data_IF_499846465930
#
_entry.id   IF_499846465930
#
_cell.length_a   1.000
_cell.length_b   1.000
_cell.length_c   1.000
_cell.angle_alpha   90.00
_cell.angle_beta   90.00
_cell.angle_gamma   90.00
#
_symmetry.space_group_name_H-M   'P 1'
#
loop_
_entity.id
_entity.type
_entity.pdbx_description
1 polymer ?
#
# COMPACT_ATOMS: atom_id res chain seq x y z
N UNK A 1 -4.47 -20.70 -45.77
CA UNK A 1 -5.93 -21.54 -44.91
C UNK A 1 -7.00 -20.80 -45.85
N UNK A 2 -7.50 -21.31 -46.46
CA UNK A 2 -8.69 -21.09 -47.32
C UNK A 2 -9.92 -20.61 -46.49
N UNK A 3 -10.55 -19.73 -46.24
CA UNK A 3 -12.07 -19.08 -46.19
C UNK A 3 -13.07 -19.47 -46.28
N UNK A 4 -14.04 -20.28 -45.45
CA UNK A 4 -15.15 -20.53 -45.84
C UNK A 4 -16.65 -19.60 -45.82
N UNK A 5 -16.97 -18.80 -46.65
CA UNK A 5 -18.30 -17.95 -46.31
C UNK A 5 -19.67 -18.47 -46.09
N UNK A 6 -19.63 -17.97 -45.06
CA UNK A 6 -21.34 -18.69 -43.81
C UNK A 6 -22.32 -18.32 -44.48
N UNK A 7 -23.67 -18.96 -45.41
CA UNK A 7 -24.46 -18.57 -45.52
C UNK A 7 -25.45 -16.97 -44.52
N UNK A 8 -25.69 -16.76 -45.20
CA UNK A 8 -26.73 -15.43 -45.01
C UNK A 8 -28.16 -16.19 -44.63
N UNK A 9 -28.79 -15.85 -43.49
CA UNK A 9 -30.58 -16.31 -43.46
C UNK A 9 -30.86 -15.50 -43.66
N UNK A 10 -31.99 -15.60 -44.70
CA UNK A 10 -33.23 -15.07 -44.94
C UNK A 10 -33.98 -14.97 -43.68
N UNK A 11 -34.21 -13.67 -42.73
CA UNK A 11 -35.18 -13.19 -42.00
C UNK A 11 -36.79 -13.16 -42.44
N UNK A 12 -37.70 -13.47 -42.60
CA UNK A 12 -39.32 -14.04 -42.76
C UNK A 12 -39.44 -12.53 -42.41
N UNK A 13 -40.03 -11.76 -43.65
CA UNK A 13 -40.97 -10.43 -43.35
C UNK A 13 -42.37 -10.83 -42.62
N UNK A 14 -42.57 -10.33 -41.65
CA UNK A 14 -43.65 -10.40 -41.19
C UNK A 14 -44.72 -9.26 -41.55
N UNK A 15 -45.49 -9.23 -42.11
CA UNK A 15 -46.39 -7.77 -42.35
C UNK A 15 -47.61 -8.77 -42.38
N UNK A 16 -48.35 -8.16 -40.90
CA UNK A 16 -49.40 -7.85 -40.57
C UNK A 16 -50.13 -6.90 -39.55
N UNK A 17 -51.05 -6.09 -40.15
CA UNK A 17 -51.03 -5.26 -38.64
C UNK A 17 -52.40 -5.76 -38.27
N UNK A 18 -51.91 -5.30 -36.60
CA UNK A 18 -53.66 -6.17 -36.14
C UNK A 18 -54.12 -5.02 -35.78
N UNK A 19 -55.60 -5.31 -36.44
CA UNK A 19 -56.41 -3.95 -35.95
C UNK A 19 -56.67 -4.07 -34.54
N UNK A 20 -56.59 -2.90 -33.79
CA UNK A 20 -57.30 -3.16 -32.58
C UNK A 20 -58.71 -3.23 -32.56
N UNK A 21 -59.90 -4.07 -32.38
CA UNK A 21 -61.20 -4.07 -32.15
C UNK A 21 -61.24 -3.68 -30.58
N UNK A 22 -60.92 -2.15 -29.55
CA UNK A 22 -61.08 -1.95 -28.86
C UNK A 22 -62.81 -1.57 -28.73
N UNK A 23 -63.19 -2.85 -27.84
CA UNK A 23 -64.83 -3.01 -27.51
C UNK A 23 -64.86 -1.57 -26.62
N UNK A 24 -65.33 -0.71 -27.04
CA UNK A 24 -66.09 0.20 -26.15
C UNK A 24 -67.27 -0.26 -25.53
N UNK A 25 -67.41 -0.71 -24.33
CA UNK A 25 -68.52 -1.23 -23.78
C UNK A 25 -69.49 0.37 -23.25
N UNK A 26 -70.26 -0.07 -23.39
CA UNK A 26 -71.37 1.25 -23.69
C UNK A 26 -71.67 0.78 -21.85
N UNK A 27 -71.39 1.55 -21.55
CA UNK A 27 -72.06 1.91 -19.52
C UNK A 27 -73.64 2.31 -19.56
N UNK A 28 -74.39 1.77 -19.34
CA UNK A 28 -75.88 2.47 -19.29
C UNK A 28 -75.49 3.63 -18.63
N UNK A 29 -75.99 4.64 -19.07
CA UNK A 29 -76.07 6.08 -18.24
C UNK A 29 -77.47 5.87 -17.39
N UNK A 30 -77.21 5.59 -16.51
CA UNK A 30 -78.40 6.02 -15.32
C UNK A 30 -78.73 7.18 -14.35
N UNK A 31 -79.52 8.00 -15.32
CA UNK A 31 -79.83 8.99 -14.68
C UNK A 31 -80.39 9.02 -12.84
N UNK A 32 -79.65 9.39 -12.41
CA UNK A 32 -80.17 9.64 -10.57
C UNK A 32 -80.29 11.20 -10.44
N UNK A 33 -81.64 11.46 -11.01
CA UNK A 33 -82.23 12.51 -9.97
C UNK A 33 -82.29 12.31 -8.63
N UNK A 34 -82.01 12.52 -7.67
CA UNK A 34 -82.18 12.84 -6.43
C UNK A 34 -81.14 14.02 -5.29
N UNK A 35 -81.20 15.02 -5.55
CA UNK A 35 -81.40 15.95 -4.80
C UNK A 35 -81.66 15.43 -3.26
N UNK A 36 -80.66 15.22 -2.66
CA UNK A 36 -80.80 14.65 -0.85
C UNK A 36 -79.81 14.91 -0.24
N UNK A 37 -79.31 15.48 0.50
CA UNK A 37 -78.13 14.89 1.74
C UNK A 37 -76.77 14.60 1.55
N UNK A 38 -76.30 15.58 1.10
CA UNK A 38 -74.34 15.05 1.44
C UNK A 38 -74.41 14.81 3.35
N UNK A 39 -74.66 13.94 3.69
CA UNK A 39 -73.52 13.39 5.23
C UNK A 39 -72.61 12.98 5.13
N UNK A 40 -72.06 13.82 6.17
CA UNK A 40 -70.64 13.64 6.56
C UNK A 40 -70.14 12.85 6.69
N UNK A 41 -69.12 12.17 6.28
CA UNK A 41 -68.49 11.09 6.58
C UNK A 41 -68.31 11.01 8.17
N UNK A 42 -68.75 10.60 8.93
CA UNK A 42 -68.28 10.61 10.89
C UNK A 42 -66.80 9.75 10.34
N UNK A 43 -66.09 9.61 11.33
CA UNK A 43 -65.01 8.83 11.33
C UNK A 43 -65.25 7.28 12.10
N UNK A 44 -65.13 6.71 11.43
CA UNK A 44 -65.47 4.88 11.44
C UNK A 44 -64.85 4.55 12.63
N UNK A 45 -64.67 4.39 13.40
CA UNK A 45 -63.55 3.93 14.39
C UNK A 45 -63.28 2.68 13.77
N UNK A 46 -62.01 2.58 14.04
CA UNK A 46 -61.22 1.49 12.80
C UNK A 46 -61.95 0.03 13.62
N UNK A 47 -62.28 -0.37 14.84
CA UNK A 47 -63.32 -1.36 15.45
C UNK A 47 -64.02 -1.85 14.54
N UNK A 48 -65.22 -0.75 13.58
CA UNK A 48 -66.47 -1.45 13.33
C UNK A 48 -66.00 -1.59 12.02
N UNK A 49 -65.11 -1.10 11.05
CA UNK A 49 -64.76 -1.29 9.71
C UNK A 49 -63.98 -2.71 9.60
N UNK A 50 -63.04 -2.98 10.84
CA UNK A 50 -63.00 -4.71 10.94
C UNK A 50 -63.83 -5.34 10.79
N UNK A 51 -65.20 -5.19 11.91
CA UNK A 51 -66.57 -6.24 12.24
C UNK A 51 -66.99 -6.58 10.19
N UNK A 52 -67.07 -4.60 10.18
CA UNK A 52 -68.06 -5.34 8.90
C UNK A 52 -67.24 -5.53 7.94
N UNK A 53 -65.77 -5.65 7.58
CA UNK A 53 -64.66 -6.53 6.82
C UNK A 53 -65.47 -8.04 7.28
N UNK A 54 -64.75 -8.38 8.58
CA UNK A 54 -64.99 -9.45 8.78
C UNK A 54 -66.75 -10.02 8.37
N UNK A 55 -67.66 -9.48 8.75
CA UNK A 55 -69.33 -10.19 8.45
C UNK A 55 -68.64 -9.92 6.86
N UNK A 56 -68.48 -9.35 5.61
CA UNK A 56 -68.36 -9.46 4.20
C UNK A 56 -67.59 -10.42 3.58
N UNK A 57 -66.63 -10.65 4.54
CA UNK A 57 -65.89 -11.98 4.55
C UNK A 57 -66.74 -13.40 4.79
N UNK A 58 -67.30 -13.26 5.68
CA UNK A 58 -68.28 -14.67 6.69
C UNK A 58 -69.12 -14.14 5.24
N UNK A 59 -70.27 -13.88 4.87
CA UNK A 59 -71.13 -13.90 3.62
C UNK A 59 -70.32 -14.06 2.20
N UNK A 60 -69.71 -13.69 2.09
CA UNK A 60 -68.85 -14.14 1.10
C UNK A 60 -68.73 -15.37 0.68
N UNK A 61 -68.01 -16.02 1.81
CA UNK A 61 -67.34 -17.52 2.17
C UNK A 61 -68.90 -18.47 2.18
N UNK A 62 -69.89 -17.85 2.75
CA UNK A 62 -71.11 -18.41 2.82
C UNK A 62 -71.93 -18.39 1.16
N UNK A 63 -71.75 -17.54 0.85
CA UNK A 63 -72.34 -17.22 -0.55
C UNK A 63 -71.53 -18.60 -1.31
N UNK A 64 -70.36 -18.43 -1.60
CA UNK A 64 -69.25 -19.37 -2.22
C UNK A 64 -69.96 -20.90 -1.67
N UNK A 65 -70.10 -21.07 -0.79
CA UNK A 65 -70.66 -22.62 -0.15
C UNK A 65 -71.53 -23.04 -0.60
N UNK A 66 -73.16 -21.96 -0.54
CA UNK A 66 -74.32 -22.11 -1.31
C UNK A 66 -74.36 -22.49 -2.66
N UNK A 67 -73.60 -21.55 -3.35
CA UNK A 67 -73.45 -22.04 -4.65
C UNK A 67 -72.58 -23.85 -5.22
N UNK A 68 -71.40 -23.52 -4.42
CA UNK A 68 -70.78 -25.08 -4.65
C UNK A 68 -71.78 -26.36 -4.54
N UNK A 69 -73.07 -25.90 -3.06
CA UNK A 69 -73.81 -26.78 -2.78
C UNK A 69 -75.03 -26.77 -4.14
N UNK A 70 -75.73 -25.59 -4.13
CA UNK A 70 -76.65 -25.99 -5.64
C UNK A 70 -75.77 -26.70 -6.95
N UNK A 71 -74.52 -26.27 -7.05
CA UNK A 71 -74.03 -27.20 -8.21
C UNK A 71 -73.59 -28.86 -8.00
N UNK A 72 -73.69 -28.64 -6.95
CA UNK A 72 -73.61 -30.23 -6.58
C UNK A 72 -74.83 -30.97 -6.57
N UNK A 73 -76.12 -30.66 -6.09
CA UNK A 73 -77.70 -30.88 -6.02
C UNK A 73 -78.14 -31.05 -7.84
N UNK A 74 -77.40 -29.89 -8.58
CA UNK A 74 -77.59 -29.85 -10.19
C UNK A 74 -76.72 -31.53 -10.95
N UNK A 75 -75.45 -31.26 -10.24
CA UNK A 75 -74.13 -32.61 -10.91
C UNK A 75 -75.42 -34.04 -10.48
N UNK A 76 -76.08 -34.17 -9.10
CA UNK A 76 -76.58 -35.47 -9.03
C UNK A 76 -78.00 -35.71 -9.72
N UNK A 77 -78.54 -34.68 -10.08
CA UNK A 77 -80.06 -34.55 -10.88
C UNK A 77 -79.16 -35.06 -12.10
N UNK A 78 -78.37 -34.13 -12.67
CA UNK A 78 -78.04 -34.62 -14.21
C UNK A 78 -77.41 -36.45 -14.08
N UNK A 79 -76.76 -36.58 -13.23
CA UNK A 79 -76.28 -38.31 -13.10
C UNK A 79 -77.42 -39.20 -12.87
N UNK A 80 -78.70 -39.06 -11.88
CA UNK A 80 -80.19 -39.54 -11.80
C UNK A 80 -80.25 -39.50 -13.46
N UNK A 81 -80.76 -38.43 -14.19
CA UNK A 81 -80.89 -38.40 -15.41
C UNK A 81 -80.39 -39.35 -16.63
N UNK A 82 -78.88 -39.10 -16.24
CA UNK A 82 -78.05 -40.18 -17.62
C UNK A 82 -78.63 -41.50 -17.01
N UNK A 83 -78.54 -41.94 -15.91
CA UNK A 83 -78.43 -43.22 -15.33
C UNK A 83 -79.87 -43.40 -15.98
N UNK A 84 -81.03 -43.20 -15.51
CA UNK A 84 -82.31 -43.20 -16.19
C UNK A 84 -82.49 -43.79 -18.15
N UNK A 85 -81.78 -42.75 -18.47
CA UNK A 85 -81.70 -42.57 -20.03
C UNK A 85 -80.49 -43.87 -20.50
N UNK A 86 -79.64 -44.04 -19.74
CA UNK A 86 -78.63 -45.00 -20.23
C UNK A 86 -79.88 -46.45 -20.05
N UNK A 87 -80.53 -46.49 -19.22
CA UNK A 87 -81.74 -47.89 -18.52
C UNK A 87 -82.54 -47.70 -19.38
N UNK A 88 -83.13 -46.74 -19.97
CA UNK A 88 -84.04 -47.12 -21.16
C UNK A 88 -83.98 -47.25 -22.36
N UNK A 89 -82.21 -46.89 -22.68
CA UNK A 89 -81.73 -46.79 -24.28
C UNK A 89 -81.65 -48.60 -24.20
N UNK A 90 -80.96 -49.49 -23.13
CA UNK A 90 -80.65 -50.77 -22.67
C UNK A 90 -82.32 -51.45 -22.79
N UNK A 91 -82.92 -51.03 -22.36
CA UNK A 91 -84.44 -51.16 -22.54
C UNK A 91 -84.93 -51.48 -23.53
N UNK A 92 -84.96 -50.36 -24.26
CA UNK A 92 -85.37 -50.42 -25.97
C UNK A 92 -84.59 -51.28 -26.77
N UNK A 93 -83.31 -51.52 -26.57
CA UNK A 93 -82.04 -52.42 -27.81
C UNK A 93 -82.58 -53.58 -27.00
N UNK A 94 -82.81 -54.37 -25.89
CA UNK A 94 -83.09 -55.15 -25.51
C UNK A 94 -84.37 -55.77 -26.39
N UNK A 95 -85.85 -54.72 -26.16
CA UNK A 95 -87.09 -54.60 -26.83
C UNK A 95 -86.90 -55.26 -28.36
N UNK A 96 -86.12 -54.35 -28.79
CA UNK A 96 -85.95 -54.65 -30.50
C UNK A 96 -85.10 -55.22 -30.55
N UNK A 97 -84.28 -56.45 -30.04
CA UNK A 97 -83.52 -57.34 -30.38
C UNK A 97 -84.55 -58.31 -30.20
N UNK A 98 -85.46 -58.64 -28.92
CA UNK A 98 -86.72 -59.63 -28.95
C UNK A 98 -87.63 -59.62 -30.23
N UNK A 99 -87.83 -58.65 -30.47
CA UNK A 99 -88.84 -58.11 -31.72
C UNK A 99 -88.33 -58.65 -33.11
N UNK A 100 -87.04 -58.47 -32.93
CA UNK A 100 -87.08 -58.76 -34.44
C UNK A 100 -86.10 -60.17 -34.44
N UNK A 101 -86.01 -61.28 -33.60
CA UNK A 101 -86.12 -62.00 -33.74
C UNK A 101 -87.52 -62.79 -33.42
N UNK A 102 -88.40 -62.44 -33.29
CA UNK A 102 -89.91 -63.04 -33.46
C UNK A 102 -90.26 -63.37 -34.79
N UNK A 103 -90.88 -64.03 -34.96
CA UNK A 103 -91.34 -64.37 -36.62
C UNK A 103 -92.44 -63.85 -37.05
N UNK A 104 -93.42 -63.64 -35.85
CA UNK A 104 -94.62 -63.64 -35.99
C UNK A 104 -95.03 -61.90 -36.01
N UNK A 105 -93.68 -61.10 -36.24
CA UNK A 105 -94.02 -59.36 -36.24
C UNK A 105 -94.20 -59.09 -37.28
N UNK A 106 -95.07 -57.94 -37.28
CA UNK A 106 -95.89 -56.98 -38.53
C UNK A 106 -94.37 -56.38 -38.97
N UNK A 107 -94.45 -55.69 -40.58
CA UNK A 107 -93.32 -55.18 -41.04
C UNK A 107 -93.19 -53.84 -40.47
N UNK A 108 -94.35 -53.35 -39.71
CA UNK A 108 -94.35 -51.99 -39.39
C UNK A 108 -93.35 -52.09 -37.86
N UNK A 109 -93.83 -53.27 -37.21
CA UNK A 109 -92.91 -53.51 -35.81
C UNK A 109 -91.31 -53.52 -36.01
N UNK A 110 -91.12 -54.82 -37.06
CA UNK A 110 -89.24 -54.67 -37.45
C UNK A 110 -88.54 -53.03 -37.83
N UNK A 111 -89.30 -52.24 -38.55
CA UNK A 111 -89.07 -50.80 -38.51
C UNK A 111 -89.43 -50.37 -37.85
N UNK A 112 -89.75 -50.36 -36.58
CA UNK A 112 -89.75 -50.11 -35.31
C UNK A 112 -88.38 -50.03 -34.27
N UNK A 113 -88.53 -51.50 -33.95
CA UNK A 113 -87.11 -52.05 -33.83
C UNK A 113 -85.64 -51.89 -34.37
N UNK A 114 -86.11 -51.31 -35.17
CA UNK A 114 -84.81 -51.38 -36.33
C UNK A 114 -83.96 -49.89 -35.50
N UNK A 115 -85.57 -49.01 -35.50
CA UNK A 115 -84.95 -47.61 -35.31
C UNK A 115 -84.24 -47.69 -33.54
N UNK A 116 -85.53 -48.37 -33.05
CA UNK A 116 -84.74 -48.64 -31.73
C UNK A 116 -83.25 -48.70 -31.35
N UNK A 117 -82.98 -50.08 -32.54
CA UNK A 117 -81.65 -50.68 -32.06
C UNK A 117 -80.94 -49.35 -32.59
N UNK A 118 -81.33 -48.56 -33.45
CA UNK A 118 -80.21 -47.47 -34.29
C UNK A 118 -80.12 -45.90 -32.80
N UNK A 119 -80.71 -46.27 -31.99
CA UNK A 119 -81.11 -45.05 -31.72
C UNK A 119 -80.31 -45.45 -29.75
N UNK A 120 -80.60 -46.36 -29.61
CA UNK A 120 -79.26 -47.29 -28.44
C UNK A 120 -78.02 -46.87 -29.11
N UNK A 121 -77.50 -47.74 -30.82
CA UNK A 121 -76.75 -47.72 -30.93
C UNK A 121 -75.85 -46.35 -30.84
N UNK A 122 -76.67 -44.73 -31.42
CA UNK A 122 -76.08 -43.79 -31.48
C UNK A 122 -75.92 -43.24 -29.86
N UNK A 123 -76.99 -43.34 -29.01
CA UNK A 123 -76.50 -43.54 -27.28
C UNK A 123 -75.37 -43.43 -26.53
N UNK A 124 -74.92 -45.27 -27.14
CA UNK A 124 -73.95 -46.03 -27.12
C UNK A 124 -72.02 -44.82 -27.70
N UNK A 125 -72.46 -44.44 -28.83
CA UNK A 125 -71.60 -43.56 -29.36
C UNK A 125 -71.13 -42.35 -28.67
N UNK A 126 -72.65 -41.71 -28.67
CA UNK A 126 -72.86 -40.41 -28.22
C UNK A 126 -71.89 -40.25 -26.45
N UNK A 127 -72.16 -41.44 -25.88
CA UNK A 127 -71.70 -41.59 -24.43
C UNK A 127 -70.01 -41.76 -24.43
N UNK A 128 -69.44 -42.36 -25.34
CA UNK A 128 -68.20 -43.07 -25.52
C UNK A 128 -67.83 -41.93 -26.50
N UNK A 129 -68.01 -41.00 -26.95
CA UNK A 129 -67.39 -39.87 -27.77
C UNK A 129 -67.20 -38.62 -26.70
N UNK A 130 -68.40 -38.72 -25.72
CA UNK A 130 -68.29 -37.43 -24.82
C UNK A 130 -67.12 -37.67 -23.37
N UNK A 131 -67.23 -39.50 -22.88
CA UNK A 131 -66.05 -39.64 -22.59
C UNK A 131 -64.57 -39.53 -22.90
N UNK A 132 -64.37 -39.90 -23.86
CA UNK A 132 -63.21 -39.05 -24.98
C UNK A 132 -62.65 -37.79 -25.23
N UNK A 133 -63.43 -37.30 -25.63
CA UNK A 133 -63.40 -36.02 -25.47
C UNK A 133 -63.18 -35.03 -23.81
N UNK A 134 -63.80 -35.70 -23.06
CA UNK A 134 -63.20 -35.02 -21.27
C UNK A 134 -62.09 -35.83 -21.43
N UNK A 135 -61.83 -36.66 -21.43
CA UNK A 135 -60.42 -36.93 -21.41
C UNK A 135 -59.49 -36.43 -21.99
N UNK A 136 -59.34 -36.05 -23.44
CA UNK A 136 -58.36 -35.12 -23.72
C UNK A 136 -58.88 -33.88 -23.49
N UNK A 137 -59.92 -33.43 -23.27
CA UNK A 137 -59.97 -31.83 -22.26
C UNK A 137 -59.40 -31.59 -21.34
N UNK A 138 -59.46 -33.22 -20.55
CA UNK A 138 -58.32 -33.12 -19.02
C UNK A 138 -57.05 -33.35 -19.39
N UNK A 139 -56.43 -33.73 -20.48
CA UNK A 139 -55.42 -33.64 -20.52
C UNK A 139 -54.48 -33.00 -21.72
N UNK A 140 -55.07 -31.73 -22.13
CA UNK A 140 -55.19 -30.79 -22.48
C UNK A 140 -55.01 -29.63 -21.41
N UNK A 141 -55.74 -29.49 -20.40
CA UNK A 141 -55.46 -28.92 -19.30
C UNK A 141 -54.18 -29.62 -18.25
N UNK A 142 -54.03 -30.51 -18.39
CA UNK A 142 -52.80 -30.64 -17.56
C UNK A 142 -51.54 -30.64 -18.35
N UNK A 143 -51.38 -30.30 -19.41
CA UNK A 143 -50.16 -29.91 -20.43
C UNK A 143 -49.80 -28.98 -20.41
N UNK A 144 -51.16 -27.85 -20.25
CA UNK A 144 -50.90 -26.38 -20.09
C UNK A 144 -50.73 -25.97 -19.03
N UNK A 145 -50.89 -26.57 -17.87
CA UNK A 145 -50.57 -26.44 -16.74
C UNK A 145 -49.02 -26.72 -16.21
N UNK A 146 -48.36 -28.21 -17.13
CA UNK A 146 -47.28 -28.40 -17.04
C UNK A 146 -46.27 -27.28 -17.83
N UNK A 147 -46.62 -26.81 -18.95
CA UNK A 147 -46.13 -25.73 -20.12
C UNK A 147 -45.74 -24.76 -19.09
N UNK A 148 -46.84 -24.19 -17.94
CA UNK A 148 -46.91 -22.73 -17.23
C UNK A 148 -45.84 -22.92 -16.47
N UNK A 149 -45.42 -24.42 -15.67
CA UNK A 149 -45.22 -24.54 -14.34
C UNK A 149 -43.60 -24.95 -15.32
N UNK A 150 -43.18 -25.32 -16.52
CA UNK A 150 -42.17 -25.04 -17.12
C UNK A 150 -41.18 -23.27 -17.54
N UNK A 151 -42.40 -23.29 -18.04
CA UNK A 151 -41.77 -21.64 -17.90
C UNK A 151 -41.43 -20.54 -16.89
N UNK A 152 -42.18 -21.09 -15.62
CA UNK A 152 -41.38 -20.34 -14.50
C UNK A 152 -40.15 -21.39 -14.30
N UNK A 153 -40.23 -22.11 -14.71
CA UNK A 153 -38.83 -22.69 -14.13
C UNK A 153 -37.86 -22.53 -14.96
N UNK A 154 -38.11 -22.47 -16.50
CA UNK A 154 -36.93 -21.67 -16.98
C UNK A 154 -36.46 -20.26 -16.86
N UNK A 155 -37.51 -19.56 -16.66
CA UNK A 155 -37.22 -18.08 -16.33
C UNK A 155 -36.37 -18.03 -15.05
N UNK A 156 -36.75 -18.81 -14.11
CA UNK A 156 -35.92 -18.73 -12.43
C UNK A 156 -34.40 -19.47 -12.74
N UNK A 157 -34.44 -20.58 -13.76
CA UNK A 157 -33.02 -20.58 -14.26
C UNK A 157 -32.15 -19.85 -14.88
N UNK A 158 -33.18 -19.07 -16.09
CA UNK A 158 -32.11 -17.97 -16.65
C UNK A 158 -31.73 -16.80 -15.59
N UNK A 159 -32.59 -16.50 -14.91
CA UNK A 159 -32.64 -15.39 -13.95
C UNK A 159 -30.83 -15.88 -13.12
N UNK A 160 -31.13 -16.75 -12.00
CA UNK A 160 -29.96 -17.68 -11.74
C UNK A 160 -29.08 -17.58 -12.37
N UNK A 161 -28.72 -18.12 -13.62
CA UNK A 161 -27.35 -18.35 -14.51
C UNK A 161 -27.30 -16.84 -14.74
N UNK A 162 -27.74 -15.87 -15.13
CA UNK A 162 -27.48 -14.43 -15.43
C UNK A 162 -26.44 -13.79 -14.11
N UNK A 163 -27.35 -14.36 -13.03
CA UNK A 163 -26.21 -13.77 -11.55
C UNK A 163 -25.13 -14.49 -11.62
N UNK A 164 -24.98 -15.50 -11.70
CA UNK A 164 -23.65 -16.69 -11.32
C UNK A 164 -22.84 -15.74 -12.67
N UNK A 165 -23.24 -15.65 -13.92
CA UNK A 165 -22.39 -15.02 -14.75
C UNK A 165 -21.51 -13.82 -14.54
N UNK A 166 -22.80 -13.03 -13.49
CA UNK A 166 -21.94 -11.63 -13.25
C UNK A 166 -21.28 -11.45 -12.07
N UNK A 167 -21.14 -12.93 -11.19
CA UNK A 167 -20.57 -13.35 -10.29
C UNK A 167 -19.42 -13.24 -10.90
N UNK A 168 -19.25 -14.30 -11.87
CA UNK A 168 -17.99 -15.02 -12.23
C UNK A 168 -17.34 -13.68 -13.22
N UNK A 169 -17.61 -13.05 -14.03
CA UNK A 169 -17.31 -11.79 -13.91
C UNK A 169 -16.34 -10.63 -12.83
N UNK A 170 -17.16 -10.12 -12.26
CA UNK A 170 -17.13 -9.84 -11.00
C UNK A 170 -15.98 -10.48 -10.32
N UNK A 171 -15.74 -11.75 -9.85
CA UNK A 171 -14.57 -12.58 -9.50
C UNK A 171 -13.40 -12.06 -10.07
N UNK A 172 -13.69 -12.36 -11.52
CA UNK A 172 -12.52 -12.72 -12.55
C UNK A 172 -11.84 -11.47 -12.30
N UNK A 173 -12.73 -10.27 -12.18
CA UNK A 173 -12.03 -8.73 -12.50
C UNK A 173 -10.96 -8.47 -11.06
N UNK A 174 -11.61 -8.94 -10.02
CA UNK A 174 -11.22 -8.64 -8.61
C UNK A 174 -10.08 -9.56 -8.23
N UNK A 175 -9.50 -10.93 -9.38
CA UNK A 175 -8.61 -11.51 -8.83
C UNK A 175 -7.05 -10.99 -10.00
N UNK A 176 -7.61 -10.62 -11.37
CA UNK A 176 -6.66 -9.48 -12.14
C UNK A 176 -6.25 -8.56 -11.49
N UNK A 177 -6.96 -7.71 -10.31
CA UNK A 177 -6.92 -6.38 -9.57
C UNK A 177 -6.18 -7.36 -8.59
N UNK A 178 -5.90 -8.28 -7.35
CA UNK A 178 -5.06 -8.51 -6.89
C UNK A 178 -3.53 -9.12 -7.29
N UNK A 179 -4.04 -9.54 -8.44
CA UNK A 179 -2.66 -10.27 -9.51
C UNK A 179 -1.54 -9.12 -9.88
N UNK A 180 -2.20 -8.07 -9.89
CA UNK A 180 -1.40 -6.72 -10.56
C UNK A 180 -0.92 -5.88 -9.41
N UNK A 181 -1.46 -6.02 -8.05
CA UNK A 181 -0.95 -5.47 -7.02
C UNK A 181 -0.08 -6.15 -6.42
N UNK A 182 0.08 -7.54 -6.48
CA UNK A 182 1.42 -8.51 -6.47
C UNK A 182 1.90 -8.22 -7.15
N UNK A 183 2.09 -8.89 -8.30
CA UNK A 183 3.35 -7.96 -9.31
C UNK A 183 4.08 -6.77 -9.24
N UNK A 184 3.36 -5.90 -8.49
CA UNK A 184 3.68 -4.36 -8.39
C UNK A 184 4.62 -4.81 -6.90
N UNK A 185 4.37 -5.63 -6.21
CA UNK A 185 4.53 -5.48 -5.24
C UNK A 185 5.70 -6.76 -4.78
N UNK A 186 6.24 -7.75 -5.96
CA UNK A 186 7.14 -8.34 -5.88
C UNK A 186 8.26 -7.61 -6.54
N UNK A 187 8.03 -6.70 -7.29
CA UNK A 187 8.97 -5.65 -7.99
C UNK A 187 9.74 -4.46 -7.05
N UNK A 188 8.60 -4.56 -6.05
CA UNK A 188 8.94 -3.17 -4.93
C UNK A 188 9.73 -4.17 -4.13
N UNK A 189 9.42 -5.01 -3.74
CA UNK A 189 10.59 -5.85 -3.02
C UNK A 189 12.07 -6.58 -3.89
N UNK A 190 12.01 -6.60 -5.28
CA UNK A 190 13.25 -7.05 -5.81
C UNK A 190 14.19 -5.39 -5.44
N UNK A 191 13.34 -4.53 -5.82
CA UNK A 191 14.30 -2.91 -5.19
C UNK A 191 14.35 -2.66 -4.20
N UNK A 192 14.04 -3.36 -3.15
CA UNK A 192 14.57 -3.14 -1.29
C UNK A 192 15.24 -3.83 -1.80
N UNK A 193 15.25 -5.06 -1.92
CA UNK A 193 16.90 -6.19 -1.89
C UNK A 193 18.25 -5.58 -2.45
N UNK A 194 18.19 -4.96 -3.66
CA UNK A 194 18.83 -4.16 -4.30
C UNK A 194 19.55 -2.97 -3.67
N UNK A 195 18.93 -2.27 -3.33
CA UNK A 195 19.25 -1.07 -2.15
C UNK A 195 19.80 -1.85 -0.93
N UNK A 196 19.27 -2.60 -0.32
CA UNK A 196 20.26 -3.84 0.72
C UNK A 196 21.39 -3.75 0.71
N UNK A 197 21.59 -4.67 -0.56
CA UNK A 197 22.81 -5.32 -0.68
C UNK A 197 23.75 -3.85 -0.93
N UNK A 198 23.19 -2.28 -1.60
CA UNK A 198 23.99 -1.47 -2.23
C UNK A 198 24.47 -0.64 -0.82
N UNK A 199 23.75 -0.79 0.61
CA UNK A 199 23.98 -0.54 1.67
C UNK A 199 24.90 -1.18 2.32
N UNK A 200 25.16 -2.69 2.19
CA UNK A 200 25.84 -3.61 2.77
C UNK A 200 27.27 -2.85 2.19
N UNK A 201 27.42 -2.59 1.00
CA UNK A 201 28.75 -2.39 -0.03
C UNK A 201 29.06 -0.85 0.73
N UNK A 202 27.70 -0.16 0.94
CA UNK A 202 28.71 1.25 1.12
C UNK A 202 29.24 0.91 2.94
N UNK A 203 28.01 0.18 3.90
CA UNK A 203 28.79 -0.15 4.93
C UNK A 203 30.35 -0.69 5.16
N UNK A 204 30.43 -1.66 3.88
CA UNK A 204 32.18 -1.98 3.91
C UNK A 204 33.16 -1.10 3.27
N UNK A 205 32.74 -0.12 2.54
CA UNK A 205 33.61 0.56 1.93
C UNK A 205 33.75 2.18 3.58
N UNK A 206 33.31 2.49 3.93
CA UNK A 206 32.72 2.94 5.27
C UNK A 206 33.95 2.44 6.15
N UNK A 207 33.02 1.23 6.55
CA UNK A 207 34.71 0.92 7.78
C UNK A 207 35.76 0.37 7.30
N UNK A 208 35.97 0.19 5.80
CA UNK A 208 37.41 0.19 5.34
C UNK A 208 38.32 1.29 5.26
N UNK A 209 37.74 2.54 4.63
CA UNK A 209 37.55 3.77 4.62
C UNK A 209 38.36 4.58 5.83
N UNK A 210 37.57 3.51 7.15
CA UNK A 210 37.36 3.55 8.59
C UNK A 210 38.91 3.36 8.98
N UNK A 211 40.01 2.91 8.71
CA UNK A 211 40.50 1.42 8.84
C UNK A 211 42.02 2.72 8.14
N UNK A 212 41.52 2.70 7.12
CA UNK A 212 43.06 3.50 6.41
C UNK A 212 42.86 4.84 7.07
N UNK A 213 42.16 5.53 7.20
CA UNK A 213 42.59 6.85 8.28
C UNK A 213 42.51 6.55 9.69
N UNK A 214 42.34 5.43 10.17
CA UNK A 214 43.01 5.18 11.48
C UNK A 214 44.60 5.12 11.44
N UNK A 215 44.62 4.17 10.19
CA UNK A 215 46.21 3.89 10.01
C UNK A 215 47.12 5.10 9.63
N UNK A 216 46.67 5.90 8.34
CA UNK A 216 47.01 6.95 8.14
C UNK A 216 47.74 7.99 9.32
N UNK A 217 46.50 8.20 10.38
CA UNK A 217 45.92 8.87 11.35
C UNK A 217 47.56 8.23 12.92
N UNK A 218 48.15 7.24 12.73
CA UNK A 218 48.69 6.64 13.61
C UNK A 218 50.57 6.98 12.45
N UNK A 219 50.27 6.84 11.30
CA UNK A 219 51.46 7.00 10.78
C UNK A 219 51.61 8.32 10.85
N UNK A 220 51.02 9.63 10.78
CA UNK A 220 50.79 10.64 10.83
C UNK A 220 51.94 11.29 12.68
N UNK A 221 51.05 10.71 13.45
CA UNK A 221 51.45 10.47 14.88
C UNK A 221 53.22 10.11 14.95
N UNK A 222 53.35 8.48 14.66
CA UNK A 222 54.60 8.43 14.72
C UNK A 222 55.57 8.98 14.06
N UNK A 223 54.94 9.84 13.33
CA UNK A 223 56.51 10.87 12.13
C UNK A 223 56.23 12.05 13.14
N UNK A 224 55.23 12.65 13.54
CA UNK A 224 55.52 14.16 14.47
C UNK A 224 56.41 13.40 15.36
N UNK A 225 56.07 12.59 16.11
CA UNK A 225 56.96 12.26 17.21
C UNK A 225 58.38 11.58 17.12
N UNK A 226 58.81 11.25 16.00
CA UNK A 226 59.77 11.26 15.48
C UNK A 226 60.78 12.57 15.08
N UNK A 227 60.06 13.71 14.25
CA UNK A 227 60.46 15.19 14.25
C UNK A 227 60.63 15.82 15.25
N UNK A 228 59.51 15.69 16.53
CA UNK A 228 59.61 16.45 17.60
C UNK A 228 61.29 15.98 18.37
N UNK A 229 61.46 14.33 17.87
CA UNK A 229 62.53 13.59 18.84
C UNK A 229 63.79 14.46 18.18
N UNK A 230 63.80 14.41 17.17
CA UNK A 230 65.06 14.58 16.23
C UNK A 230 65.37 16.36 16.10
N UNK A 231 63.72 17.23 16.53
CA UNK A 231 64.49 18.30 17.19
C UNK A 231 64.83 18.58 18.10
N UNK A 232 64.76 17.99 19.20
CA UNK A 232 64.99 18.00 20.65
C UNK A 232 66.52 17.25 20.60
N UNK A 233 66.99 16.88 19.78
CA UNK A 233 68.27 16.22 19.82
C UNK A 233 69.44 16.92 19.09
N UNK A 234 68.62 17.74 18.00
CA UNK A 234 69.51 18.94 17.47
C UNK A 234 69.79 20.14 18.30
N UNK A 235 68.54 20.65 19.14
CA UNK A 235 68.44 21.57 20.08
C UNK A 235 69.42 21.37 20.87
N UNK A 236 69.52 20.25 21.47
CA UNK A 236 70.10 19.49 23.09
C UNK A 236 71.50 19.53 22.29
N UNK A 237 71.80 19.02 21.19
CA UNK A 237 73.35 19.06 20.41
C UNK A 237 73.68 20.21 20.46
N UNK A 238 72.92 21.50 19.57
CA UNK A 238 73.76 22.82 19.42
C UNK A 238 73.53 23.50 20.60
N UNK A 239 72.79 23.55 21.89
CA UNK A 239 72.74 24.13 22.86
C UNK A 239 74.17 23.85 23.94
N UNK A 240 74.89 21.97 23.95
CA UNK A 240 75.49 21.48 24.09
C UNK A 240 77.21 22.36 23.43
N UNK A 241 77.28 22.76 22.21
CA UNK A 241 77.85 22.95 21.29
C UNK A 241 78.59 24.49 21.91
N UNK A 242 77.14 25.14 21.79
CA UNK A 242 76.90 26.73 22.25
C UNK A 242 77.59 26.69 24.08
N UNK A 243 77.35 26.02 25.19
CA UNK A 243 78.21 25.48 26.18
C UNK A 243 79.78 25.83 26.17
N UNK A 244 80.25 24.50 25.17
CA UNK A 244 81.50 24.51 25.06
C UNK A 244 82.53 25.26 24.59
N UNK A 245 81.69 25.74 23.26
CA UNK A 245 82.46 27.19 23.16
C UNK A 245 82.58 28.34 24.24
N UNK A 246 81.65 28.32 24.92
CA UNK A 246 81.39 29.68 26.00
C UNK A 246 82.39 29.28 26.81
N UNK A 247 82.59 27.81 27.56
CA UNK A 247 83.90 27.88 28.49
C UNK A 247 85.02 27.89 28.03
N UNK A 248 85.06 27.36 26.44
CA UNK A 248 86.39 27.86 25.93
C UNK A 248 86.75 29.48 26.08
N UNK A 249 85.70 29.94 25.69
CA UNK A 249 85.90 31.38 25.35
C UNK A 249 85.81 31.97 27.19
N UNK A 250 85.53 31.42 27.71
CA UNK A 250 85.96 31.97 29.70
C UNK A 250 86.89 31.31 29.91
N UNK A 251 87.71 30.21 29.46
CA UNK A 251 89.00 29.99 29.72
C UNK A 251 89.93 31.01 29.14
N UNK A 252 89.68 31.36 27.95
CA UNK A 252 90.97 31.85 27.07
C UNK A 252 90.55 33.37 27.82
N UNK A 253 89.69 34.26 28.10
CA UNK A 253 89.44 35.01 28.86
C UNK A 253 90.29 35.12 30.50
N UNK A 254 90.12 34.14 30.80
CA UNK A 254 90.83 34.05 32.06
C UNK A 254 92.34 34.16 31.67
N UNK A 255 92.79 33.06 30.76
CA UNK A 255 94.39 33.22 30.31
C UNK A 255 94.65 34.12 29.92
N UNK A 256 93.88 35.06 29.36
CA UNK A 256 94.49 36.84 28.58
C UNK A 256 94.36 37.85 30.12
N UNK A 257 93.18 37.22 30.94
CA UNK A 257 93.59 37.81 32.27
C UNK A 257 94.84 38.11 32.76
N UNK A 258 95.43 36.12 32.95
CA UNK A 258 96.61 36.39 33.92
C UNK A 258 97.49 36.48 32.85
N UNK A 259 97.55 36.61 31.86
CA UNK A 259 98.50 37.30 30.89
C UNK A 259 98.92 38.86 31.00
N UNK A 260 97.40 39.58 31.23
CA UNK A 260 97.57 40.76 31.26
C UNK A 260 98.48 41.21 32.70
N UNK A 261 98.05 40.44 33.71
CA UNK A 261 98.22 40.71 35.27
C UNK A 261 99.95 40.57 35.23
N UNK A 262 100.20 39.45 34.59
CA UNK A 262 101.65 39.50 34.40
C UNK A 262 103.26 40.32 34.10
N UNK A 263 102.03 40.29 32.66
CA UNK A 263 102.41 41.80 31.84
C UNK A 263 102.79 42.80 32.67
N UNK A 264 101.55 43.10 33.50
CA UNK A 264 101.73 44.49 34.63
C UNK A 264 102.34 44.25 35.65
N UNK A 265 102.65 43.34 36.00
CA UNK A 265 103.77 42.97 36.76
C UNK A 265 105.09 43.24 36.54
N UNK A 266 105.51 42.57 35.81
CA UNK A 266 106.60 42.35 35.15
C UNK A 266 107.00 44.18 34.62
N UNK A 267 106.11 44.64 34.17
CA UNK A 267 105.97 46.39 33.75
C UNK A 267 106.32 46.86 34.94
N UNK A 268 105.81 46.62 36.19
CA UNK A 268 106.07 47.45 37.33
C UNK A 268 107.15 46.77 37.71
N UNK A 269 107.47 45.65 37.90
CA UNK A 269 108.99 45.66 37.87
C UNK A 269 110.16 46.00 37.13
N UNK A 270 110.23 45.98 36.13
CA UNK A 270 111.06 46.85 35.11
C UNK A 270 110.81 48.39 35.32
N UNK A 271 110.09 49.38 35.57
CA UNK A 271 109.65 50.51 36.24
C UNK A 271 110.37 50.43 37.49
N UNK A 272 109.97 49.61 38.54
CA UNK A 272 110.79 49.74 39.87
C UNK A 272 112.39 49.69 39.91
N UNK A 273 112.66 48.41 39.00
CA UNK A 273 113.91 49.01 38.56
C UNK A 273 114.90 49.81 38.44
N UNK A 274 113.90 50.34 37.20
CA UNK A 274 114.51 51.73 36.66
C UNK A 274 114.74 52.62 37.19
N UNK A 275 113.88 52.67 38.27
CA UNK A 275 113.38 53.65 39.27
C UNK A 275 115.03 53.63 40.38
N UNK A 276 115.25 52.42 40.97
CA UNK A 276 116.29 51.88 41.57
C UNK A 276 117.58 52.62 40.87
N UNK A 277 117.89 51.98 39.61
CA UNK A 277 118.53 52.37 38.94
C UNK A 277 118.74 54.13 38.52
N UNK A 278 118.01 54.56 38.64
CA UNK A 278 118.15 56.10 38.29
C UNK A 278 118.39 56.89 39.57
N UNK A 279 117.97 56.28 40.93
CA UNK A 279 118.30 56.60 42.10
C UNK A 279 119.94 56.11 42.68
N UNK A 280 120.24 55.00 42.58
CA UNK A 280 121.83 54.69 42.06
C UNK A 280 122.33 55.51 41.30
N UNK A 281 122.17 55.89 39.91
CA UNK A 281 122.95 57.08 39.45
C UNK A 281 122.92 58.36 39.96
N UNK A 282 121.60 58.44 40.72
CA UNK A 282 121.90 60.01 41.27
C UNK A 282 122.21 59.76 42.51
N UNK A 283 122.53 59.06 43.12
CA UNK A 283 123.32 58.85 44.38
C UNK A 283 124.73 59.09 43.90
N UNK A 284 125.07 58.59 42.96
CA UNK A 284 126.46 58.11 42.12
C UNK A 284 127.08 59.71 42.02
N UNK A 285 125.71 60.52 41.34
CA UNK A 285 126.11 61.85 40.76
C UNK A 285 126.19 62.60 41.68
N UNK A 286 125.05 62.29 43.02
CA UNK A 286 125.66 63.17 44.26
C UNK A 286 127.15 63.10 44.93
N UNK A 287 127.19 61.82 45.22
CA UNK A 287 128.58 61.23 46.18
C UNK A 287 129.69 62.03 45.13
N UNK A 288 130.11 62.13 43.80
CA UNK A 288 130.98 62.50 42.69
C UNK A 288 130.71 63.93 42.49
N UNK A 289 129.57 64.91 42.97
CA UNK A 289 129.24 66.57 43.06
C UNK A 289 129.89 66.79 44.07
N UNK A 290 129.60 65.95 45.15
CA UNK A 290 130.37 66.04 46.64
C UNK A 290 131.75 66.19 46.68
N UNK A 291 132.07 64.89 45.93
CA UNK A 291 133.77 65.05 45.61
C UNK A 291 134.26 66.22 44.69
N UNK A 292 133.54 66.23 44.09
CA UNK A 292 133.91 67.93 43.24
C UNK A 292 134.09 69.23 44.01
N UNK A 293 133.05 69.45 44.77
CA UNK A 293 133.26 70.06 45.87
C UNK A 293 134.17 70.27 46.94
N UNK A 294 134.52 69.07 47.29
CA UNK A 294 135.42 69.05 48.24
C UNK A 294 137.05 68.94 47.50
N UNK A 295 136.94 68.94 46.07
CA UNK A 295 138.26 69.22 45.40
C UNK A 295 138.32 70.24 45.40
N UNK A 296 137.45 70.88 44.65
CA UNK A 296 136.85 72.64 44.59
C UNK A 296 137.15 73.42 46.26
N UNK A 297 136.57 72.79 47.27
CA UNK A 297 137.19 73.71 48.27
C UNK A 297 138.43 73.00 48.98
N UNK A 298 139.23 72.23 48.52
CA UNK A 298 140.76 71.95 48.79
C UNK A 298 141.76 72.82 47.98
N UNK A 299 141.09 73.05 46.22
CA UNK A 299 142.15 73.77 45.49
C UNK A 299 141.48 75.30 45.87
N UNK A 300 140.65 75.81 46.42
CA UNK A 300 140.09 77.47 47.04
C UNK A 300 141.12 77.52 48.45
N UNK A 301 140.77 76.21 49.05
CA UNK A 301 142.21 76.09 50.32
C UNK A 301 143.44 76.62 49.79
N UNK A 302 143.97 76.06 48.69
CA UNK A 302 145.24 75.72 48.28
C UNK A 302 145.64 77.41 48.03
N UNK A 303 144.66 78.00 47.05
CA UNK A 303 144.86 79.47 46.48
C UNK A 303 144.97 80.27 47.82
N UNK A 304 143.74 80.24 48.64
CA UNK A 304 143.88 80.96 49.92
C UNK A 304 145.34 80.61 50.71
N UNK A 305 145.50 79.66 50.60
CA UNK A 305 146.94 79.33 51.11
C UNK A 305 148.13 79.91 50.91
N UNK A 306 148.12 79.81 48.99
CA UNK A 306 148.60 80.51 48.22
C UNK A 306 148.74 82.40 48.82
N UNK A 307 147.49 82.70 48.39
CA UNK A 307 147.34 84.24 48.73
C UNK A 307 147.97 84.27 50.35
N UNK A 308 148.06 83.33 51.75
CA UNK A 308 148.65 83.67 52.80
C UNK A 308 150.08 83.74 52.43
N UNK A 309 150.72 82.86 52.14
CA UNK A 309 152.41 82.77 51.62
C UNK A 309 152.68 84.14 50.80
N UNK A 310 151.67 84.53 49.76
CA UNK A 310 152.11 85.99 48.99
C UNK A 310 152.11 87.10 50.06
N UNK A 311 151.41 87.12 51.31
CA UNK A 311 151.20 88.78 51.54
C UNK A 311 151.44 88.64 53.24
N UNK A 312 152.75 88.31 53.52
CA UNK A 312 153.23 88.67 54.82
C UNK A 312 154.59 87.95 55.60
N UNK A 313 155.16 88.74 56.06
CA UNK A 313 156.08 88.66 56.89
C UNK A 313 157.29 87.94 57.55
#
# INVERSE_FOLDING_TARGET
MPSIPIPSILKPQTSSPRQSIDSTRSRPSIDSSAAGDLDIPTPRSPGTVDTELSSLRKTHEETLNDHREELHSHLERIDALQSKLTYLSQQLAASAKTTHADEGTTLEEKRLAEKDAQISALMEEGQKLSKSEMKYMTTIKKMRIKGQEQEKEITMLKQRLTKAERGIGDQTERAKRAEAAEKAAQDKLKIVARIEKDLDMIRSEREEAGLTITELRRQLNDALSRAEDAEKRVQAGALEIEKRVTASLKEDIENVRIEKKLAEDRGKRDLQEAKEDAARQQERAKVTELELRGEIAVSIRREISRYHTYMGI
#
